data_IF_726739961479
#
_entry.id   IF_726739961479
#
_cell.length_a   1.000
_cell.length_b   1.000
_cell.length_c   1.000
_cell.angle_alpha   90.00
_cell.angle_beta   90.00
_cell.angle_gamma   90.00
#
_symmetry.space_group_name_H-M   'P 1'
#
loop_
_entity.id
_entity.type
_entity.pdbx_description
1 polymer ?
#
# COMPACT_ATOMS: atom_id res chain seq x y z
N UNK A 1 12.90 3.17 1.19
CA UNK A 1 11.67 3.64 1.01
C UNK A 1 10.69 2.75 0.18
N UNK A 2 10.38 2.32 0.65
CA UNK A 2 9.30 1.18 -0.29
C UNK A 2 7.80 2.07 -0.23
N UNK A 3 7.19 1.94 -1.39
CA UNK A 3 5.93 3.12 -1.90
C UNK A 3 5.44 1.81 -2.10
N UNK A 4 5.25 0.89 -2.21
CA UNK A 4 4.38 -0.61 -2.36
C UNK A 4 4.40 -1.36 -1.24
N UNK A 5 4.69 -1.00 -0.76
CA UNK A 5 4.49 -1.81 0.85
C UNK A 5 2.86 -1.68 1.30
N UNK A 6 2.41 -2.86 1.38
CA UNK A 6 0.89 -2.81 1.69
C UNK A 6 0.77 -2.88 3.28
N UNK A 7 1.60 -2.51 4.24
CA UNK A 7 1.52 -2.69 5.70
C UNK A 7 1.62 -0.94 6.28
N UNK A 8 0.33 -0.07 6.49
CA UNK A 8 0.25 1.00 6.60
C UNK A 8 -0.45 1.63 7.83
N UNK A 9 0.20 2.14 8.52
CA UNK A 9 -1.34 2.96 9.32
C UNK A 9 -1.54 4.18 8.97
N UNK A 10 -2.71 4.74 9.47
CA UNK A 10 -3.38 6.03 9.39
C UNK A 10 -4.32 6.52 10.45
N UNK A 11 -4.49 7.88 10.36
CA UNK A 11 -5.48 8.56 11.57
C UNK A 11 -6.51 8.43 10.91
N UNK A 12 -7.83 8.35 11.89
CA UNK A 12 -9.11 8.60 11.18
C UNK A 12 -9.66 9.41 10.59
N UNK A 13 -8.77 10.47 10.56
CA UNK A 13 -9.37 11.73 9.32
C UNK A 13 -8.50 11.32 8.23
N UNK A 14 -7.83 10.96 8.33
CA UNK A 14 -7.04 10.63 6.52
C UNK A 14 -8.20 9.45 5.86
N UNK A 15 -8.32 8.38 6.67
CA UNK A 15 -9.26 7.24 6.22
C UNK A 15 -10.39 7.69 5.85
N UNK A 16 -10.98 9.05 6.39
CA UNK A 16 -12.97 9.65 6.22
C UNK A 16 -12.23 10.24 4.90
N UNK A 17 -11.37 11.42 4.76
CA UNK A 17 -10.80 12.10 3.61
C UNK A 17 -10.20 11.65 2.18
N UNK A 18 -9.76 10.35 2.62
CA UNK A 18 -9.33 9.42 1.14
C UNK A 18 -10.32 9.14 0.16
N UNK A 19 -10.36 9.70 -0.73
CA UNK A 19 -11.20 9.07 -1.94
C UNK A 19 -11.17 7.58 -2.63
N UNK A 20 -11.45 6.96 -2.09
CA UNK A 20 -11.32 5.67 -3.23
C UNK A 20 -11.29 5.37 -4.35
N UNK A 21 -10.58 5.70 -5.62
CA UNK A 21 -10.87 5.75 -6.95
C UNK A 21 -10.03 4.78 -7.55
N UNK A 22 -9.09 4.21 -6.92
CA UNK A 22 -8.61 2.77 -7.87
C UNK A 22 -9.09 1.13 -7.37
N UNK A 23 -9.26 0.44 -8.68
CA UNK A 23 -10.07 -0.87 -8.17
C UNK A 23 -8.51 -1.87 -8.40
N UNK A 24 -7.80 -2.15 -7.22
CA UNK A 24 -7.06 -3.76 -7.59
C UNK A 24 -5.73 -2.86 -6.55
N UNK A 25 -4.77 -3.00 -7.08
CA UNK A 25 -3.05 -3.06 -6.27
C UNK A 25 -2.62 -1.36 -6.78
N UNK A 26 -3.33 -0.21 -6.83
CA UNK A 26 -3.21 0.71 -7.07
C UNK A 26 -3.41 1.98 -6.08
N UNK A 27 -3.91 1.27 -4.86
CA UNK A 27 -4.13 2.03 -3.55
C UNK A 27 -3.41 2.73 -3.24
N UNK A 28 -2.11 1.91 -3.03
CA UNK A 28 -0.72 2.22 -2.17
C UNK A 28 0.20 3.58 -2.79
N UNK A 29 -0.02 3.15 -4.25
CA UNK A 29 0.35 5.13 -4.84
C UNK A 29 -0.64 6.03 -4.51
N UNK A 30 -2.23 5.83 -4.59
CA UNK A 30 -2.97 6.95 -4.22
C UNK A 30 -2.83 7.45 -3.05
N UNK A 31 -2.41 6.41 -2.10
CA UNK A 31 -2.35 7.08 -0.53
C UNK A 31 -1.30 7.75 -0.52
N UNK A 32 -0.34 7.28 -1.32
CA UNK A 32 0.89 7.86 -1.18
C UNK A 32 1.19 10.00 -1.55
N UNK A 33 -0.10 9.94 -2.83
CA UNK A 33 -0.14 11.05 -3.14
C UNK A 33 -1.22 12.09 -2.97
N UNK A 34 -2.15 11.51 -2.01
CA UNK A 34 -3.30 11.95 -0.59
C UNK A 34 -2.29 12.22 0.02
N UNK A 35 -1.46 12.21 0.84
CA UNK A 35 -0.78 12.49 2.04
C UNK A 35 0.06 13.41 1.95
N UNK A 36 1.24 13.63 0.02
CA UNK A 36 1.60 14.64 -0.18
C UNK A 36 1.36 16.06 -0.43
N UNK A 37 -0.41 15.71 -1.00
CA UNK A 37 -1.61 16.78 -1.79
C UNK A 37 -1.81 17.65 -0.65
N UNK A 38 -2.26 16.95 0.66
CA UNK A 38 -2.76 17.79 1.91
C UNK A 38 -1.64 17.64 2.98
N UNK A 39 -0.23 17.83 2.16
CA UNK A 39 1.04 18.24 3.20
C UNK A 39 1.13 17.04 4.67
N UNK A 40 1.17 15.82 4.51
CA UNK A 40 0.63 15.21 5.40
C UNK A 40 2.02 14.47 6.14
N UNK A 41 2.15 14.50 7.23
CA UNK A 41 3.18 13.94 7.71
C UNK A 41 3.76 12.35 7.74
N UNK A 42 4.37 12.15 6.42
CA UNK A 42 4.51 10.65 6.45
C UNK A 42 6.14 10.26 6.82
N UNK A 43 5.85 9.10 8.08
CA UNK A 43 7.14 8.64 8.64
C UNK A 43 7.29 6.86 8.18
N UNK A 44 8.66 6.66 8.18
CA UNK A 44 8.73 4.77 7.42
C UNK A 44 9.29 4.33 8.91
N UNK A 45 8.86 3.14 9.59
CA UNK A 45 9.17 2.28 10.28
C UNK A 45 9.91 1.46 9.88
N UNK A 46 10.48 1.05 10.63
CA UNK A 46 11.20 -0.50 9.81
C UNK A 46 10.92 -1.44 11.14
N UNK A 47 9.99 -2.30 10.27
CA UNK A 47 9.86 -3.73 10.72
C UNK A 47 10.65 -4.90 10.21
N UNK A 48 10.94 -5.37 11.32
CA UNK A 48 11.56 -7.00 11.32
C UNK A 48 10.86 -7.51 10.07
N UNK A 49 10.86 -7.93 9.26
CA UNK A 49 10.23 -9.21 8.09
C UNK A 49 10.37 -10.31 9.03
N UNK A 50 9.22 -11.18 9.28
CA UNK A 50 9.42 -12.19 9.23
C UNK A 50 8.67 -13.63 8.51
N UNK A 51 8.87 -14.61 7.76
CA UNK A 51 8.82 -15.30 7.12
C UNK A 51 7.61 -15.80 7.35
N UNK A 52 7.02 -15.66 5.79
CA UNK A 52 5.68 -16.16 6.11
C UNK A 52 5.52 -17.70 6.31
N UNK A 53 4.24 -18.14 7.13
CA UNK A 53 4.30 -19.51 7.32
C UNK A 53 4.09 -20.13 6.77
N UNK A 54 4.65 -21.23 6.49
CA UNK A 54 4.57 -22.30 5.37
C UNK A 54 2.69 -22.51 5.12
N UNK A 55 2.85 -23.05 3.46
CA UNK A 55 1.15 -22.98 3.48
C UNK A 55 0.50 -21.92 3.09
N UNK A 56 1.38 -20.50 2.95
CA UNK A 56 0.03 -19.75 2.79
C UNK A 56 0.51 -19.49 1.33
N UNK A 57 -1.21 -19.31 0.55
CA UNK A 57 -1.14 -19.39 -0.91
C UNK A 57 -1.19 -17.66 -1.16
N UNK A 58 -0.32 -17.52 -1.95
CA UNK A 58 0.19 -16.29 -2.85
C UNK A 58 -1.37 -15.41 -3.30
N UNK A 59 -1.76 -14.56 -3.11
CA UNK A 59 -2.60 -14.58 -3.55
C UNK A 59 -2.50 -13.22 -4.84
N UNK A 60 -0.92 -12.96 -5.02
CA UNK A 60 -0.53 -12.59 -6.64
C UNK A 60 -0.25 -14.03 -7.44
N UNK A 61 -0.96 -13.25 -8.30
CA UNK A 61 -0.58 -14.55 -9.72
C UNK A 61 0.52 -13.77 -10.83
N UNK A 62 1.56 -14.40 -10.80
CA UNK A 62 3.17 -13.97 -11.02
C UNK A 62 2.77 -14.05 -12.94
N UNK A 63 2.01 -14.43 -13.31
CA UNK A 63 1.64 -14.36 -14.67
C UNK A 63 1.39 -12.96 -15.43
N UNK A 64 0.50 -12.26 -14.36
CA UNK A 64 -0.61 -11.43 -14.84
C UNK A 64 0.43 -9.93 -14.66
N UNK A 65 0.83 -9.86 -13.39
CA UNK A 65 1.57 -8.83 -13.22
C UNK A 65 2.97 -8.44 -14.23
N UNK A 66 2.98 -9.04 -15.13
CA UNK A 66 3.98 -8.73 -16.28
C UNK A 66 3.21 -8.02 -17.67
N UNK A 67 2.37 -8.20 -17.73
CA UNK A 67 1.24 -7.40 -18.86
C UNK A 67 0.37 -6.02 -18.61
N UNK A 68 0.44 -5.27 -17.65
CA UNK A 68 -0.19 -4.09 -17.42
C UNK A 68 0.54 -2.87 -17.74
N UNK A 69 1.39 -2.37 -18.96
CA UNK A 69 1.68 -1.31 -19.54
C UNK A 69 0.86 -0.64 -21.01
#
# INVERSE_FOLDING_TARGET
SDVMTGYRSFNRVFAKTFPILSPGFEIETELSIHAIDKNWRIAQVPITYRDRPDGSVSKLNTFLTVLKF
#
